data_IF_041281779307
#
_entry.id   IF_041281779307
#
_cell.length_a   1.000
_cell.length_b   1.000
_cell.length_c   1.000
_cell.angle_alpha   90.00
_cell.angle_beta   90.00
_cell.angle_gamma   90.00
#
_symmetry.space_group_name_H-M   'P 1'
#
loop_
_entity.id
_entity.type
_entity.pdbx_description
1 polymer ?
#
# COMPACT_ATOMS: atom_id res chain seq x y z
N UNK A 1 8.53 9.31 -5.69
CA UNK A 1 8.44 8.58 -6.32
C UNK A 1 9.39 7.48 -6.78
N UNK A 2 9.30 6.12 -7.24
CA UNK A 2 10.23 5.24 -7.33
C UNK A 2 9.19 4.76 -9.30
N UNK A 3 10.50 4.68 -10.12
CA UNK A 3 9.75 3.98 -11.45
C UNK A 3 10.75 3.33 -12.22
N UNK A 4 10.17 2.25 -12.44
CA UNK A 4 11.39 1.80 -13.94
C UNK A 4 10.45 1.95 -14.90
N UNK A 5 10.86 0.56 -16.12
CA UNK A 5 9.84 0.25 -17.24
C UNK A 5 8.53 -0.70 -17.01
N UNK A 6 8.93 -1.23 -16.16
CA UNK A 6 7.98 -2.59 -15.55
C UNK A 6 6.53 -2.21 -14.11
N UNK A 7 7.47 -1.19 -13.60
CA UNK A 7 6.54 -0.65 -12.58
C UNK A 7 6.80 0.83 -11.82
N UNK A 8 5.45 1.27 -11.03
CA UNK A 8 5.70 2.72 -10.80
C UNK A 8 5.43 2.46 -9.31
N UNK A 9 5.62 3.43 -8.61
CA UNK A 9 5.18 3.53 -6.79
C UNK A 9 5.48 4.74 -6.49
N UNK A 10 4.83 5.28 -6.27
CA UNK A 10 4.29 6.51 -5.88
C UNK A 10 3.10 6.95 -4.53
N UNK A 11 3.91 7.84 -3.68
CA UNK A 11 2.88 8.14 -2.58
C UNK A 11 3.11 9.70 -2.25
N UNK A 12 2.37 10.67 -1.98
CA UNK A 12 2.06 11.89 -1.17
C UNK A 12 2.67 11.62 0.21
N UNK A 13 3.55 11.70 0.65
CA UNK A 13 4.09 11.20 1.98
C UNK A 13 3.43 12.31 3.14
N UNK A 14 2.99 11.42 3.95
CA UNK A 14 2.18 12.90 5.03
C UNK A 14 1.14 13.69 4.98
N UNK A 15 0.42 13.34 3.66
CA UNK A 15 -0.31 13.84 3.43
C UNK A 15 -1.47 14.39 4.41
N UNK A 16 -1.79 15.54 4.55
CA UNK A 16 -2.70 16.00 5.74
C UNK A 16 -3.50 14.82 6.72
N UNK A 17 -2.63 13.46 6.55
CA UNK A 17 -2.47 12.88 7.71
C UNK A 17 -3.56 12.31 8.95
N UNK A 18 -4.88 11.82 9.34
CA UNK A 18 -5.87 11.62 9.85
C UNK A 18 -7.18 12.86 9.74
N UNK A 19 -6.70 13.64 8.91
CA UNK A 19 -8.15 14.44 8.51
C UNK A 19 -9.12 13.72 7.37
N UNK A 20 -10.25 13.71 7.82
CA UNK A 20 -11.41 13.34 6.88
C UNK A 20 -11.29 13.96 5.81
N UNK A 21 -11.84 13.37 4.21
CA UNK A 21 -11.29 14.21 2.96
C UNK A 21 -12.67 12.87 1.88
N UNK A 22 -12.67 13.30 0.94
CA UNK A 22 -13.62 12.94 -0.20
C UNK A 22 -13.17 12.29 -1.57
N UNK A 23 -12.08 12.54 -1.66
CA UNK A 23 -11.57 12.60 -3.47
C UNK A 23 -10.16 11.98 -3.39
N UNK A 24 -9.11 12.09 -2.10
CA UNK A 24 -8.01 12.03 -2.61
C UNK A 24 -7.58 10.66 -2.38
N UNK A 25 -6.64 9.91 -3.45
CA UNK A 25 -5.75 8.83 -2.90
C UNK A 25 -4.20 9.34 -3.03
N UNK A 26 -3.27 9.29 -1.71
CA UNK A 26 -2.52 9.52 -1.84
C UNK A 26 -0.94 8.61 -1.94
N UNK A 27 -1.46 6.99 -2.61
CA UNK A 27 -0.68 6.49 -3.11
C UNK A 27 -1.14 5.17 -3.80
N UNK A 28 -0.10 4.55 -5.05
CA UNK A 28 -0.91 3.66 -5.39
C UNK A 28 0.69 2.92 -6.26
N UNK A 29 0.85 1.64 -6.27
CA UNK A 29 1.31 0.95 -7.34
C UNK A 29 0.92 0.60 -9.00
N UNK A 30 1.62 0.78 -10.18
CA UNK A 30 1.37 0.69 -10.55
C UNK A 30 2.01 -0.44 -11.78
N UNK A 31 1.52 -1.10 -12.73
CA UNK A 31 2.01 -2.29 -13.14
C UNK A 31 1.89 -2.64 -14.46
N UNK A 32 0.41 -2.00 -14.71
CA UNK A 32 0.41 -1.60 -16.37
C UNK A 32 -0.89 -0.58 -15.90
N UNK A 33 -1.87 -0.22 -17.12
CA UNK A 33 -3.23 0.69 -17.17
C UNK A 33 -3.65 0.04 -16.14
N UNK A 34 -4.25 -1.13 -16.65
CA UNK A 34 -4.92 -1.99 -16.12
C UNK A 34 -4.93 -2.62 -14.67
N UNK A 35 -3.56 -2.40 -14.30
CA UNK A 35 -3.09 -3.39 -13.20
C UNK A 35 -2.71 -2.52 -12.37
N UNK A 36 -3.00 -1.59 -11.53
CA UNK A 36 -3.40 -0.62 -10.15
C UNK A 36 -2.80 -1.89 -8.70
N UNK A 37 -2.22 -1.04 -7.69
CA UNK A 37 -2.74 -1.71 -6.71
C UNK A 37 -2.53 -0.35 -5.37
N UNK A 38 -3.52 0.01 -4.57
CA UNK A 38 -3.96 0.53 -3.84
C UNK A 38 -4.97 0.62 -2.20
N UNK A 39 -4.63 1.39 -1.56
CA UNK A 39 -6.10 0.83 -0.85
C UNK A 39 -6.79 2.22 -0.25
N UNK A 40 -7.92 2.04 0.35
CA UNK A 40 -9.23 2.86 1.04
C UNK A 40 -9.67 2.45 2.54
N UNK A 41 -9.90 3.35 3.02
CA UNK A 41 -10.70 3.46 4.12
C UNK A 41 -11.66 4.46 3.32
N UNK A 42 -12.96 3.07 3.19
CA UNK A 42 -14.08 3.39 2.65
C UNK A 42 -15.13 4.00 3.55
N UNK A 43 -15.88 5.13 3.23
CA UNK A 43 -17.32 5.64 4.36
C UNK A 43 -18.38 4.97 3.91
N UNK A 44 -18.75 4.04 2.94
CA UNK A 44 -19.65 3.33 2.79
C UNK A 44 -19.32 2.05 1.84
N UNK A 45 -20.02 0.94 1.64
CA UNK A 45 -20.00 0.03 0.87
C UNK A 45 -20.46 0.58 -0.68
N UNK A 46 -20.71 1.21 -1.36
CA UNK A 46 -21.28 2.50 -2.26
C UNK A 46 -20.42 2.05 -3.64
N UNK A 47 -20.31 1.79 -4.73
CA UNK A 47 -19.77 1.70 -6.02
C UNK A 47 -20.45 3.29 -6.83
N UNK A 48 -20.93 4.12 -6.39
CA UNK A 48 -22.18 4.81 -6.70
C UNK A 48 -20.55 6.02 -6.99
N UNK A 49 -20.55 6.89 -7.99
CA UNK A 49 -19.76 8.05 -8.21
C UNK A 49 -20.37 8.91 -7.31
N UNK A 50 -21.47 9.04 -7.06
CA UNK A 50 -22.00 10.70 -6.55
C UNK A 50 -21.76 10.12 -4.79
N UNK A 51 -21.46 9.09 -4.45
CA UNK A 51 -21.56 8.56 -2.94
C UNK A 51 -20.29 8.88 -2.47
N UNK A 52 -19.07 9.77 -3.04
CA UNK A 52 -17.96 10.25 -2.76
C UNK A 52 -17.77 10.44 -1.01
N UNK A 53 -17.18 10.05 -0.28
CA UNK A 53 -15.94 9.16 -0.53
C UNK A 53 -16.79 7.85 -0.35
N UNK A 54 -16.84 6.95 -1.15
CA UNK A 54 -17.41 5.63 -1.46
C UNK A 54 -16.48 4.76 -1.35
N UNK A 55 -16.65 3.04 -1.84
CA UNK A 55 -15.90 1.77 -1.52
C UNK A 55 -14.23 2.43 -2.40
N UNK A 56 -14.35 3.03 -2.95
CA UNK A 56 -13.17 2.76 -3.69
C UNK A 56 -12.40 4.42 -4.21
N UNK A 57 -13.54 5.39 -4.42
CA UNK A 57 -13.30 7.12 -4.52
C UNK A 57 -12.76 7.46 -3.60
N UNK A 58 -12.10 8.49 -2.76
CA UNK A 58 -11.88 9.11 -1.78
C UNK A 58 -11.43 8.10 -0.53
N UNK A 59 -11.02 8.87 0.52
CA UNK A 59 -10.78 8.33 1.94
C UNK A 59 -11.55 8.92 2.73
N UNK A 60 -12.12 7.86 3.63
CA UNK A 60 -12.97 9.36 4.56
C UNK A 60 -12.10 9.09 5.65
N UNK A 61 -10.77 8.86 6.12
CA UNK A 61 -9.63 9.75 7.39
C UNK A 61 -8.33 8.95 5.81
N UNK A 62 -7.67 9.58 5.82
CA UNK A 62 -6.50 9.89 5.12
C UNK A 62 -5.09 8.73 6.17
N UNK A 63 -4.50 8.35 5.49
CA UNK A 63 -3.93 8.01 5.84
C UNK A 63 -2.41 8.50 6.24
N UNK A 64 -1.51 8.10 7.09
CA UNK A 64 0.14 8.35 7.13
C UNK A 64 0.40 7.43 5.86
N UNK A 65 1.49 7.98 4.76
CA UNK A 65 2.27 7.21 3.80
C UNK A 65 3.35 7.97 3.87
N UNK A 66 4.49 6.75 4.20
CA UNK A 66 5.88 6.75 4.02
C UNK A 66 6.64 6.23 2.43
N UNK A 67 7.53 6.21 1.88
CA UNK A 67 8.22 5.69 0.84
C UNK A 67 9.76 5.59 1.24
N UNK A 68 10.11 4.99 0.49
CA UNK A 68 11.64 4.74 0.46
C UNK A 68 11.62 4.23 -0.59
N UNK A 69 11.93 4.64 -1.89
CA UNK A 69 12.09 4.09 -3.36
C UNK A 69 10.83 2.91 -3.20
N UNK A 70 11.33 2.04 -3.56
CA UNK A 70 10.53 0.60 -3.55
C UNK A 70 9.23 0.27 -2.47
N UNK A 71 9.46 0.41 -1.56
CA UNK A 71 8.66 0.23 -0.55
C UNK A 71 8.01 1.56 0.10
N UNK A 72 6.95 1.06 0.35
CA UNK A 72 6.18 2.16 1.29
C UNK A 72 5.39 1.33 2.43
N UNK A 73 5.16 2.45 3.46
CA UNK A 73 4.24 1.84 4.90
C UNK A 73 3.12 2.90 4.55
N UNK A 74 2.10 2.12 4.98
CA UNK A 74 0.51 2.89 4.77
C UNK A 74 0.21 2.54 5.91
N UNK A 75 -0.19 3.42 7.16
CA UNK A 75 -0.88 3.33 8.45
C UNK A 75 -1.99 4.28 8.61
N UNK A 76 -3.52 3.48 9.11
CA UNK A 76 -4.76 3.99 8.96
C UNK A 76 -5.22 4.06 10.76
N UNK A 77 -6.12 5.19 11.06
CA UNK A 77 -6.68 5.38 12.05
C UNK A 77 -8.38 5.18 11.99
N UNK A 78 -8.57 3.73 12.84
CA UNK A 78 -9.90 3.52 12.63
C UNK A 78 -10.76 4.08 13.87
N UNK A 79 -11.59 4.74 13.76
CA UNK A 79 -12.24 5.00 14.54
C UNK A 79 -13.04 3.70 15.18
N UNK A 80 -13.01 3.95 16.82
CA UNK A 80 -14.17 2.84 17.32
C UNK A 80 -15.70 3.04 16.69
N UNK A 81 -16.11 4.01 15.98
CA UNK A 81 -17.39 4.15 15.42
C UNK A 81 -17.57 4.12 14.24
N UNK A 82 -16.31 3.41 13.47
CA UNK A 82 -16.41 3.47 11.74
C UNK A 82 -17.55 2.71 11.36
N UNK A 83 -18.03 3.25 10.58
CA UNK A 83 -19.33 2.44 9.82
C UNK A 83 -18.39 1.32 8.71
N UNK A 84 -17.34 1.01 8.73
CA UNK A 84 -17.15 -0.22 8.04
C UNK A 84 -16.27 -1.01 8.79
N UNK A 85 -15.82 -0.22 9.67
CA UNK A 85 -15.01 -0.95 10.66
C UNK A 85 -13.26 -1.32 10.19
N UNK A 86 -13.40 -1.26 9.05
CA UNK A 86 -11.80 -1.48 8.33
C UNK A 86 -11.52 -0.69 7.00
N UNK A 87 -10.38 -0.89 6.49
CA UNK A 87 -10.01 -0.86 4.92
C UNK A 87 -9.49 -1.50 3.95
N UNK A 88 -9.46 -1.51 2.92
CA UNK A 88 -9.82 -2.93 1.66
C UNK A 88 -8.22 -2.26 0.41
N UNK A 89 -8.23 -3.02 0.13
CA UNK A 89 -7.06 -3.16 -1.07
C UNK A 89 -7.70 -3.60 -2.51
N UNK A 90 -7.52 -3.02 -3.25
CA UNK A 90 -7.41 -2.96 -4.89
C UNK A 90 -6.68 -3.48 -5.43
N UNK A 91 -6.44 -4.93 -5.69
CA UNK A 91 -5.79 -5.75 -6.49
C UNK A 91 -6.46 -6.47 -7.50
N UNK A 92 -6.92 -6.23 -8.31
CA UNK A 92 -7.09 -6.89 -9.38
C UNK A 92 -6.46 -8.02 -10.47
N UNK A 93 -7.23 -9.17 -9.88
CA UNK A 93 -6.19 -10.54 -10.05
C UNK A 93 -6.56 -10.91 -12.05
N UNK A 94 -7.40 -10.09 -12.35
CA UNK A 94 -7.57 -10.44 -13.49
C UNK A 94 -6.87 -9.92 -14.13
N UNK A 95 -5.93 -8.76 -13.99
CA UNK A 95 -5.29 -8.18 -14.83
C UNK A 95 -3.68 -8.10 -14.14
N UNK A 96 -3.02 -10.08 -13.47
CA UNK A 96 -2.15 -9.90 -13.22
C UNK A 96 -1.82 -11.16 -14.17
N UNK A 97 -0.32 -11.30 -14.93
CA UNK A 97 -0.38 -12.34 -15.06
C UNK A 97 -0.19 -13.95 -14.18
N UNK A 98 0.07 -13.43 -13.03
CA UNK A 98 -0.09 -14.24 -12.19
C UNK A 98 0.00 -13.75 -10.64
N UNK A 99 -0.44 -14.37 -9.68
CA UNK A 99 -0.75 -14.01 -8.52
C UNK A 99 -0.79 -14.51 -7.54
N UNK A 100 -0.07 -14.69 -6.54
CA UNK A 100 -0.27 -16.01 -5.11
C UNK A 100 0.05 -15.10 -3.96
N UNK A 101 -0.02 -15.99 -2.90
CA UNK A 101 -0.19 -15.95 -1.24
C UNK A 101 1.17 -16.29 -1.04
N UNK A 102 1.86 -15.10 -0.40
CA UNK A 102 3.67 -15.54 -0.01
C UNK A 102 3.33 -15.47 1.50
N UNK A 103 3.43 -16.35 2.55
CA UNK A 103 2.95 -15.98 3.81
C UNK A 103 1.65 -15.04 3.87
N UNK A 104 1.93 -14.06 4.87
CA UNK A 104 0.75 -12.70 4.87
C UNK A 104 0.91 -11.82 3.10
N UNK A 105 1.92 -12.20 2.77
CA UNK A 105 1.72 -10.91 1.35
C UNK A 105 0.83 -11.69 0.54
N UNK A 106 -0.01 -10.67 -0.43
CA UNK A 106 -0.49 -10.78 -1.73
C UNK A 106 0.21 -10.50 -2.62
N UNK A 107 1.32 -11.46 -3.29
CA UNK A 107 2.10 -10.69 -4.24
C UNK A 107 1.35 -11.14 -6.01
N UNK A 108 1.75 -10.19 -6.59
CA UNK A 108 1.17 -10.33 -8.12
C UNK A 108 2.32 -9.99 -9.02
N UNK A 109 2.41 -10.46 -10.24
CA UNK A 109 3.18 -10.22 -11.38
C UNK A 109 2.70 -9.49 -12.75
N UNK A 110 3.16 -8.66 -13.43
CA UNK A 110 2.72 -8.42 -15.04
C UNK A 110 4.17 -8.19 -15.66
N UNK A 111 4.27 -8.95 -16.69
CA UNK A 111 5.53 -9.12 -17.44
C UNK A 111 6.22 -8.78 -16.28
N UNK A 112 7.58 -8.12 -16.67
CA UNK A 112 8.87 -8.30 -15.73
C UNK A 112 8.64 -7.28 -14.20
N UNK A 113 7.31 -6.42 -14.34
CA UNK A 113 6.85 -5.95 -12.85
C UNK A 113 6.69 -6.90 -11.93
N UNK A 114 6.72 -6.47 -10.54
CA UNK A 114 6.17 -7.37 -9.18
C UNK A 114 5.89 -6.10 -8.70
N UNK A 115 4.70 -6.89 -8.01
CA UNK A 115 3.86 -6.17 -6.40
C UNK A 115 3.77 -7.00 -5.30
N UNK A 116 3.99 -6.62 -4.21
CA UNK A 116 3.64 -7.70 -2.73
C UNK A 116 2.89 -6.45 -2.23
N UNK A 117 1.51 -6.79 -1.99
CA UNK A 117 1.15 -6.07 -0.53
C UNK A 117 0.99 -7.08 0.97
N UNK A 118 1.39 -6.26 1.76
CA UNK A 118 1.03 -7.18 3.02
C UNK A 118 0.20 -6.27 3.95
N UNK A 119 -0.54 -6.71 4.80
CA UNK A 119 -1.47 -6.54 6.13
C UNK A 119 -1.35 -7.46 7.18
N UNK A 120 -1.34 -7.30 8.92
CA UNK A 120 -1.33 -7.85 9.86
C UNK A 120 -2.40 -8.83 9.57
N UNK A 121 -1.80 -9.66 9.68
CA UNK A 121 -2.69 -11.52 9.44
C UNK A 121 -2.76 -11.77 8.18
N UNK A 122 -2.47 -10.78 7.38
CA UNK A 122 -2.48 -10.84 5.92
C UNK A 122 -4.11 -10.75 5.58
N UNK A 123 -4.27 -10.98 4.39
CA UNK A 123 -5.26 -10.67 3.49
C UNK A 123 -6.68 -12.25 3.07
N UNK A 124 -7.90 -11.70 2.58
CA UNK A 124 -8.45 -13.07 1.61
C UNK A 124 -8.75 -11.83 0.23
N UNK A 125 -8.87 -12.70 -0.50
CA UNK A 125 -9.12 -12.13 -1.62
C UNK A 125 -11.01 -12.41 -1.85
N UNK A 126 -11.85 -11.81 -2.14
CA UNK A 126 -13.10 -11.67 -2.22
C UNK A 126 -13.47 -12.23 -3.56
N UNK A 127 -14.31 -13.37 -3.09
CA UNK A 127 -14.96 -14.04 -4.33
C UNK A 127 -16.33 -13.83 -5.05
N UNK A 128 -16.99 -13.20 -4.58
CA UNK A 128 -18.62 -12.49 -4.51
C UNK A 128 -18.87 -11.19 -4.63
N UNK A 129 -19.68 -10.64 -5.56
CA UNK A 129 -20.21 -9.42 -5.35
C UNK A 129 -19.27 -9.08 -6.97
N UNK A 130 -19.93 -7.41 -6.95
CA UNK A 130 -19.16 -6.51 -8.38
C UNK A 130 -17.74 -6.52 -8.25
N UNK A 131 -16.73 -6.74 -7.29
CA UNK A 131 -15.65 -6.47 -6.88
C UNK A 131 -14.87 -7.79 -6.78
N UNK A 132 -15.83 -8.90 -7.08
CA UNK A 132 -15.36 -10.40 -6.59
C UNK A 132 -13.91 -10.37 -7.94
N UNK A 133 -12.88 -10.87 -6.85
CA UNK A 133 -11.34 -11.06 -7.94
C UNK A 133 -10.63 -9.93 -8.04
N UNK A 134 -10.78 -8.65 -7.02
CA UNK A 134 -10.67 -7.29 -7.34
C UNK A 134 -10.26 -6.64 -5.76
N UNK A 135 -10.80 -7.46 -5.22
CA UNK A 135 -10.57 -6.72 -3.53
C UNK A 135 -10.21 -7.80 -2.66
N UNK A 136 -8.93 -7.12 -1.91
CA UNK A 136 -8.36 -7.98 -0.93
C UNK A 136 -8.81 -7.57 0.34
N UNK A 137 -9.32 -8.05 1.80
CA UNK A 137 -10.22 -7.41 2.59
C UNK A 137 -9.28 -8.12 3.78
N UNK A 138 -8.63 -6.88 4.84
CA UNK A 138 -8.10 -7.74 5.65
C UNK A 138 -8.30 -8.71 6.52
N UNK A 139 -7.85 -9.57 7.00
CA UNK A 139 -8.14 -10.63 8.14
C UNK A 139 -8.63 -9.69 9.22
N UNK A 140 -7.80 -8.49 9.72
CA UNK A 140 -7.85 -8.06 10.66
C UNK A 140 -8.64 -6.46 10.25
N UNK A 141 -8.31 -5.42 10.67
CA UNK A 141 -8.55 -4.04 10.45
C UNK A 141 -8.46 -3.24 9.39
N UNK A 142 -7.28 -4.08 8.94
CA UNK A 142 -6.70 -3.29 8.14
C UNK A 142 -5.70 -1.81 8.21
N UNK A 143 -5.34 -1.61 9.62
CA UNK A 143 -5.08 -0.53 10.33
C UNK A 143 -3.60 -0.53 9.67
N UNK A 144 -2.55 -0.87 8.98
CA UNK A 144 -1.27 -0.89 8.40
C UNK A 144 -1.32 -2.10 7.03
N UNK A 145 -0.45 -1.28 6.01
CA UNK A 145 -0.25 -1.50 5.12
C UNK A 145 1.08 -1.47 4.28
N UNK A 146 1.66 -2.43 4.07
CA UNK A 146 2.81 -2.24 3.42
C UNK A 146 2.98 -2.53 2.26
N UNK A 147 3.78 -2.26 0.85
CA UNK A 147 3.65 -2.32 -0.11
C UNK A 147 5.19 -2.40 -0.49
N UNK A 148 5.53 -3.24 -1.33
CA UNK A 148 6.59 -3.52 -2.06
C UNK A 148 6.92 -4.15 -3.47
N UNK A 149 7.10 -3.53 -4.05
CA UNK A 149 7.72 -3.18 -5.73
C UNK A 149 9.00 -3.66 -6.15
N UNK A 150 8.95 -4.50 -6.86
CA UNK A 150 10.48 -4.58 -7.79
C UNK A 150 9.90 -5.04 -9.48
N UNK A 151 11.09 -5.43 -10.56
CA UNK A 151 10.92 -5.90 -11.61
C UNK A 151 12.00 -6.81 -11.35
N UNK A 152 12.02 -7.49 -12.84
CA UNK A 152 13.24 -8.77 -12.76
C UNK A 152 14.17 -7.85 -12.92
N UNK A 153 14.42 -6.86 -13.73
CA UNK A 153 16.45 -6.91 -13.53
C UNK A 153 16.72 -6.42 -12.10
N UNK A 154 15.88 -5.80 -11.33
CA UNK A 154 16.54 -5.64 -9.94
C UNK A 154 16.47 -6.98 -9.06
N UNK A 155 14.93 -7.78 -9.31
CA UNK A 155 14.64 -9.14 -8.28
C UNK A 155 14.87 -10.22 -9.00
N UNK A 156 15.35 -10.56 -9.85
CA UNK A 156 15.36 -11.79 -10.54
C UNK A 156 13.97 -12.42 -11.08
N UNK A 157 13.60 -13.59 -11.59
CA UNK A 157 12.48 -14.46 -11.52
C UNK A 157 11.61 -13.73 -10.48
N UNK A 158 9.78 -13.75 -10.39
CA UNK A 158 8.82 -13.63 -9.55
C UNK A 158 9.46 -14.76 -8.23
N UNK A 159 9.74 -15.92 -8.40
CA UNK A 159 9.95 -16.40 -7.58
C UNK A 159 10.88 -15.95 -6.79
N UNK A 160 12.00 -15.82 -6.82
CA UNK A 160 13.26 -14.65 -6.14
C UNK A 160 12.67 -14.07 -5.64
N UNK A 161 11.90 -12.67 -5.96
CA UNK A 161 11.00 -11.70 -5.69
C UNK A 161 10.67 -12.08 -4.36
N UNK A 162 9.19 -13.32 -4.91
CA UNK A 162 8.84 -13.65 -3.37
C UNK A 162 9.62 -14.23 -2.23
N UNK A 163 10.56 -14.87 -2.66
CA UNK A 163 11.46 -15.69 -1.60
C UNK A 163 12.25 -14.84 -0.98
N UNK A 164 12.78 -13.88 -1.28
CA UNK A 164 13.38 -12.01 -0.64
C UNK A 164 12.61 -11.41 -0.02
N UNK A 165 11.08 -11.76 0.13
CA UNK A 165 10.12 -11.00 0.95
C UNK A 165 10.18 -11.35 2.47
N UNK A 166 11.17 -10.19 3.20
CA UNK A 166 10.91 -10.24 4.39
C UNK A 166 9.30 -9.83 5.16
N UNK A 167 9.25 -10.30 6.48
CA UNK A 167 8.15 -10.19 7.43
C UNK A 167 8.13 -8.77 7.99
N UNK A 168 6.87 -8.04 7.87
CA UNK A 168 7.08 -6.98 8.48
C UNK A 168 6.22 -7.31 9.53
N UNK A 169 7.01 -6.49 10.35
CA UNK A 169 6.00 -6.70 11.93
C UNK A 169 4.97 -5.16 12.39
N UNK A 170 3.99 -5.47 13.00
CA UNK A 170 3.32 -4.58 13.19
C UNK A 170 2.58 -4.79 14.67
N UNK A 171 3.07 -3.41 15.41
CA UNK A 171 2.70 -3.68 16.96
C UNK A 171 1.88 -2.61 17.21
N UNK A 172 0.88 -2.88 18.14
CA UNK A 172 0.45 -2.12 18.89
C UNK A 172 0.89 -0.83 19.40
N UNK A 173 0.65 0.35 19.92
CA UNK A 173 1.67 1.94 20.38
C UNK A 173 0.17 2.50 20.98
N UNK A 174 1.41 4.16 21.46
CA UNK A 174 -0.21 4.26 22.56
C UNK A 174 -0.74 5.18 21.86
N UNK A 175 -0.62 5.64 20.41
CA UNK A 175 -1.57 6.39 19.33
C UNK A 175 -1.68 5.29 17.79
N UNK A 176 -1.77 4.45 17.93
CA UNK A 176 -2.28 3.56 17.08
C UNK A 176 -0.48 2.48 16.78
N UNK A 177 -0.80 1.96 15.56
CA UNK A 177 0.26 1.45 15.19
C UNK A 177 1.71 1.55 15.21
N UNK A 178 2.49 0.86 14.96
CA UNK A 178 4.07 1.13 14.90
C UNK A 178 4.32 -0.31 13.61
N UNK A 179 4.46 0.12 12.34
CA UNK A 179 5.50 -0.94 11.56
C UNK A 179 6.86 -1.07 11.79
N UNK A 180 7.28 -2.01 11.40
CA UNK A 180 8.88 -2.12 10.85
C UNK A 180 9.11 -3.25 9.67
N UNK A 181 9.66 -2.56 8.82
CA UNK A 181 9.56 -3.65 7.25
C UNK A 181 11.69 -3.58 6.92
N UNK A 182 11.77 -4.67 6.67
CA UNK A 182 13.10 -4.61 5.67
C UNK A 182 12.71 -4.55 3.93
N UNK A 183 13.06 -3.89 3.69
CA UNK A 183 12.77 -3.59 2.19
C UNK A 183 13.73 -4.59 1.03
N UNK A 184 13.63 -4.86 0.09
CA UNK A 184 14.22 -5.50 -0.80
C UNK A 184 15.41 -4.77 -1.30
N UNK A 185 16.19 -3.52 -1.08
CA UNK A 185 17.36 -2.96 -1.25
C UNK A 185 18.25 -3.44 0.20
N UNK A 186 17.33 -3.86 1.12
CA UNK A 186 18.35 -4.26 2.81
C UNK A 186 17.96 -2.57 3.44
N UNK A 187 17.07 -1.94 3.12
CA UNK A 187 16.85 -0.96 4.23
C UNK A 187 16.05 -1.24 5.40
N UNK A 188 15.86 -0.94 6.67
CA UNK A 188 15.14 -1.16 7.98
C UNK A 188 14.12 0.07 7.29
N UNK A 189 12.85 0.15 7.55
CA UNK A 189 11.74 1.30 7.85
C UNK A 189 11.39 1.09 8.56
N UNK A 190 11.02 2.06 9.58
CA UNK A 190 9.99 2.42 11.16
C UNK A 190 8.64 3.55 10.77
N UNK A 191 7.89 3.16 10.90
CA UNK A 191 6.74 3.85 10.93
C UNK A 191 5.53 3.99 12.12
N UNK A 192 5.49 5.28 13.07
CA UNK A 192 4.10 5.01 13.78
C UNK A 192 3.88 5.66 13.68
N UNK A 193 2.56 6.04 13.99
CA UNK A 193 1.58 7.32 13.67
C UNK A 193 1.79 8.87 14.42
N UNK A 194 2.68 9.09 14.96
CA UNK A 194 3.44 10.32 15.72
C UNK A 194 4.44 10.17 15.64
N UNK A 195 5.59 9.25 15.61
CA UNK A 195 7.09 9.53 16.15
C UNK A 195 7.79 9.67 13.98
N UNK A 196 9.12 10.52 14.30
CA UNK A 196 9.38 10.10 12.79
C UNK A 196 9.33 8.88 12.10
N UNK A 197 9.35 8.99 10.78
CA UNK A 197 10.11 7.86 9.98
C UNK A 197 11.52 7.84 9.97
N UNK A 198 12.25 6.57 10.25
CA UNK A 198 12.89 6.05 10.57
C UNK A 198 13.15 5.42 9.37
N UNK A 199 15.02 5.05 8.76
CA UNK A 199 15.35 4.55 7.59
C UNK A 199 16.68 4.03 8.12
N UNK A 200 16.99 2.68 8.90
CA UNK A 200 18.33 2.35 9.04
C UNK A 200 18.45 3.16 10.69
N UNK A 201 17.63 3.44 11.24
CA UNK A 201 17.34 4.28 12.30
C UNK A 201 17.59 5.84 12.90
N UNK A 202 17.34 6.22 11.27
CA UNK A 202 17.72 7.25 11.45
C UNK A 202 16.80 8.33 10.99
N UNK A 203 16.32 9.45 11.10
CA UNK A 203 15.17 10.21 10.93
C UNK A 203 15.12 10.52 9.78
N UNK A 204 14.38 10.39 8.39
CA UNK A 204 14.22 11.19 7.27
C UNK A 204 13.40 12.16 6.67
N UNK A 205 13.75 13.67 6.83
CA UNK A 205 12.81 14.46 6.65
C UNK A 205 12.47 14.46 5.00
N UNK A 206 11.39 15.25 5.50
CA UNK A 206 10.49 14.97 4.22
C UNK A 206 10.93 15.70 3.38
N UNK A 207 11.74 14.88 2.11
CA UNK A 207 12.38 15.59 0.91
C UNK A 207 10.87 16.35 0.25
N UNK A 208 11.15 17.91 0.11
CA UNK A 208 10.15 18.13 -0.65
C UNK A 208 10.20 17.94 -2.07
N UNK A 209 9.31 17.48 -2.74
CA UNK A 209 9.25 17.04 -4.15
C UNK A 209 10.92 17.96 -4.89
N UNK A 210 12.14 17.31 -5.34
CA UNK A 210 12.52 17.80 -6.38
C UNK A 210 11.86 18.31 -7.41
N UNK A 211 11.80 20.13 -7.98
CA UNK A 211 11.32 20.76 -8.90
C UNK A 211 11.74 20.05 -9.94
N UNK A 212 10.70 19.40 -10.90
CA UNK A 212 10.86 18.68 -12.00
C UNK A 212 12.49 19.31 -12.90
N UNK A 213 13.24 18.29 -12.73
CA UNK A 213 14.16 18.55 -14.24
C UNK A 213 13.72 17.70 -15.27
N UNK A 214 13.09 18.90 -16.35
CA UNK A 214 12.82 18.51 -17.65
C UNK A 214 14.06 18.10 -18.06
N UNK A 215 13.81 16.91 -18.91
CA UNK A 215 15.45 15.96 -19.48
C UNK A 215 15.16 16.81 -20.78
N UNK A 216 16.63 17.56 -20.74
CA UNK A 216 16.97 18.12 -22.14
C UNK A 216 17.28 17.26 -23.39
#
# INVERSE_FOLDING_TARGET
MYRTPHVLLGSAQDYRSGLPRLQEHVWGAVLSPEAQVFTTHPANSSLNPSARPNAWAGERILPRVRQLRDALVVLYRLPEDDPTGRTHAWFATLCFDEHRVVGEWAAARVGDGYVALWTPGGSVLRRSGQDALAELLPRGCGEAWVCQVADAPTAGSFDAFCARLGTPTCEASEWGVRVTHRTLGGHDLDLSWSGPFLVDGRAVADDPPEPWASPA
#
